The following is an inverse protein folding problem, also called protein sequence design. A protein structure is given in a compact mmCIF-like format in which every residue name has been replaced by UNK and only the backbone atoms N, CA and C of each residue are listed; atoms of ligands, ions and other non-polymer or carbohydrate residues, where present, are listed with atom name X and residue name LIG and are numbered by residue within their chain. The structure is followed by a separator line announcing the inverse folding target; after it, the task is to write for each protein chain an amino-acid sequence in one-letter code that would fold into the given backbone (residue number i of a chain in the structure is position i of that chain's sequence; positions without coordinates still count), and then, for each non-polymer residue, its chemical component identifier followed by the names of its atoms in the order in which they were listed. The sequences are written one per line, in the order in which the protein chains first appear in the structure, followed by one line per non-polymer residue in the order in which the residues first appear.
data_IF_568799632156
#
_entry.id   IF_568799632156
#
_cell.length_a   1.000
_cell.length_b   1.000
_cell.length_c   1.000
_cell.angle_alpha   90.00
_cell.angle_beta   90.00
_cell.angle_gamma   90.00
#
_symmetry.space_group_name_H-M   'P 1'
#
loop_
_entity.id
_entity.type
_entity.pdbx_description
1 polymer ?
#
# COMPACT_ATOMS: atom_id res chain seq x y z
N UNK A 1 36.09 -12.13 -50.24
CA UNK A 1 35.18 -13.01 -50.20
C UNK A 1 34.31 -13.65 -48.78
N UNK A 2 33.99 -13.02 -47.75
CA UNK A 2 33.71 -13.60 -46.54
C UNK A 2 31.87 -13.63 -46.85
N UNK A 3 31.43 -14.96 -46.85
CA UNK A 3 29.72 -15.43 -46.52
C UNK A 3 29.53 -15.04 -45.20
N UNK A 4 28.65 -14.13 -45.00
CA UNK A 4 27.40 -14.32 -44.09
C UNK A 4 27.30 -15.64 -43.36
N UNK A 5 27.21 -14.88 -41.95
CA UNK A 5 27.02 -15.09 -40.57
C UNK A 5 25.30 -15.27 -40.50
N UNK A 6 24.48 -16.50 -40.16
CA UNK A 6 22.90 -15.49 -39.89
C UNK A 6 22.80 -15.12 -38.86
N UNK A 7 22.11 -13.93 -39.27
CA UNK A 7 21.47 -13.68 -37.86
C UNK A 7 20.57 -14.32 -37.38
N UNK A 8 20.75 -15.05 -36.19
CA UNK A 8 19.65 -16.04 -35.25
C UNK A 8 18.16 -15.08 -34.94
N UNK A 9 17.30 -15.69 -35.60
CA UNK A 9 15.88 -14.63 -35.45
C UNK A 9 15.67 -15.48 -34.10
N UNK A 10 16.49 -14.11 -32.95
CA UNK A 10 15.11 -13.90 -31.41
C UNK A 10 13.65 -14.51 -31.80
N UNK A 11 13.01 -15.72 -31.90
CA UNK A 11 11.59 -15.52 -31.58
C UNK A 11 11.05 -14.69 -30.39
N UNK A 12 10.81 -13.69 -30.47
CA UNK A 12 10.04 -13.01 -30.02
C UNK A 12 8.97 -13.55 -29.96
N UNK A 13 8.19 -14.41 -28.70
CA UNK A 13 7.05 -15.40 -28.84
C UNK A 13 6.34 -13.87 -28.39
N UNK A 14 5.31 -13.63 -29.20
CA UNK A 14 3.67 -12.86 -28.50
C UNK A 14 3.58 -13.42 -27.32
N UNK A 15 3.79 -13.03 -25.89
CA UNK A 15 3.48 -13.41 -24.87
C UNK A 15 2.03 -12.91 -25.18
N UNK A 16 1.07 -14.25 -25.36
CA UNK A 16 -0.09 -13.60 -25.27
C UNK A 16 -0.91 -13.21 -24.06
N UNK A 17 -1.11 -11.87 -24.29
CA UNK A 17 -1.87 -10.89 -23.53
C UNK A 17 -3.25 -11.51 -23.50
N UNK A 18 -3.81 -12.54 -22.72
CA UNK A 18 -4.68 -13.02 -21.73
C UNK A 18 -4.30 -12.71 -20.00
N UNK A 19 -4.66 -11.40 -19.85
CA UNK A 19 -4.15 -10.82 -18.89
C UNK A 19 -5.02 -11.48 -17.84
N UNK A 20 -3.94 -12.21 -16.82
CA UNK A 20 -5.07 -13.10 -16.39
C UNK A 20 -5.56 -12.35 -14.73
N UNK A 21 -6.74 -12.67 -14.35
CA UNK A 21 -8.07 -12.44 -13.25
C UNK A 21 -6.65 -11.74 -12.56
N UNK A 22 -5.57 -12.51 -11.86
CA UNK A 22 -4.61 -12.08 -11.19
C UNK A 22 -3.83 -10.88 -10.64
N UNK A 23 -3.70 -10.54 -12.51
CA UNK A 23 -2.56 -9.65 -12.71
C UNK A 23 -3.20 -8.56 -13.04
N UNK A 24 -4.77 -8.82 -13.26
CA UNK A 24 -5.62 -7.52 -13.52
C UNK A 24 -6.38 -6.62 -11.50
N UNK A 25 -5.82 -7.90 -10.97
CA UNK A 25 -6.28 -8.28 -9.45
C UNK A 25 -5.13 -7.13 -8.68
N UNK A 26 -3.70 -7.52 -9.75
CA UNK A 26 -2.61 -6.78 -8.53
C UNK A 26 -2.66 -5.35 -9.44
N UNK A 27 -3.00 -5.23 -10.40
CA UNK A 27 -3.00 -3.57 -10.73
C UNK A 27 -3.75 -2.74 -10.29
N UNK A 28 -5.05 -2.94 -9.88
CA UNK A 28 -5.84 -2.80 -9.29
C UNK A 28 -5.49 -2.46 -7.70
N UNK A 29 -4.80 -3.48 -7.46
CA UNK A 29 -4.75 -2.99 -5.75
C UNK A 29 -3.31 -2.31 -5.73
N UNK A 30 -2.32 -2.11 -6.61
CA UNK A 30 -1.28 -1.28 -6.90
C UNK A 30 -1.94 0.20 -7.11
N UNK A 31 -2.95 0.56 -8.06
CA UNK A 31 -3.73 1.60 -8.02
C UNK A 31 -4.61 2.33 -7.22
N UNK A 32 -5.07 1.54 -5.89
CA UNK A 32 -6.13 1.77 -5.05
C UNK A 32 -5.09 2.37 -3.91
N UNK A 33 -3.75 1.38 -3.61
CA UNK A 33 -2.63 1.94 -2.70
C UNK A 33 -2.06 3.10 -2.92
N UNK A 34 -1.73 2.92 -3.98
CA UNK A 34 -0.90 4.63 -4.44
C UNK A 34 -1.51 6.09 -4.94
N UNK A 35 -3.30 5.38 -4.86
CA UNK A 35 -4.33 6.42 -4.92
C UNK A 35 -4.46 7.88 -4.43
N UNK A 36 -4.54 9.08 -4.58
CA UNK A 36 -4.36 10.21 -3.98
C UNK A 36 -5.51 10.29 -2.92
N UNK A 37 -6.69 9.48 -3.18
CA UNK A 37 -8.15 9.06 -2.36
C UNK A 37 -7.85 7.79 -0.93
N UNK A 38 -6.58 7.28 -1.46
CA UNK A 38 -6.24 6.41 -0.02
C UNK A 38 -5.29 7.03 0.91
N UNK A 39 -4.16 7.94 0.13
CA UNK A 39 -3.14 8.74 0.76
C UNK A 39 -3.47 9.59 1.50
N UNK A 40 -4.96 10.37 0.96
CA UNK A 40 -5.89 11.19 1.63
C UNK A 40 -6.99 10.40 2.97
N UNK A 41 -7.10 9.87 2.78
CA UNK A 41 -7.95 8.37 3.68
C UNK A 41 -6.69 8.69 4.94
N UNK A 42 -5.39 7.97 4.71
CA UNK A 42 -4.73 7.45 5.54
C UNK A 42 -3.73 8.84 6.50
N UNK A 43 -3.39 10.15 5.63
CA UNK A 43 -3.54 11.15 6.17
C UNK A 43 -4.40 11.88 7.41
N UNK A 44 -5.69 11.85 6.72
CA UNK A 44 -6.65 12.00 8.05
C UNK A 44 -6.82 11.45 9.14
N UNK A 45 -6.88 9.95 8.85
CA UNK A 45 -6.46 9.03 10.21
C UNK A 45 -5.78 9.28 10.96
N UNK A 46 -4.50 9.40 10.24
CA UNK A 46 -3.52 10.00 10.98
C UNK A 46 -3.61 11.23 11.81
N UNK A 47 -4.01 11.91 11.10
CA UNK A 47 -4.20 13.51 11.86
C UNK A 47 -5.15 13.44 13.15
N UNK A 48 -6.08 12.67 12.88
CA UNK A 48 -6.89 12.28 14.38
C UNK A 48 -6.74 11.30 15.16
N UNK A 49 -5.94 10.49 15.06
CA UNK A 49 -5.49 9.61 15.73
C UNK A 49 -3.87 9.78 16.20
N UNK A 50 -3.23 10.17 15.60
CA UNK A 50 -1.90 10.02 16.38
C UNK A 50 -1.27 11.05 17.57
N UNK A 51 -1.89 11.64 17.65
CA UNK A 51 -2.25 12.31 19.26
C UNK A 51 -2.08 11.16 20.70
N UNK A 52 -2.72 10.17 20.36
CA UNK A 52 -3.04 9.24 21.71
C UNK A 52 -1.30 8.40 21.43
N UNK A 53 -1.02 8.27 20.13
CA UNK A 53 0.52 7.12 20.19
C UNK A 53 1.49 8.18 20.95
N UNK A 54 2.78 7.31 21.40
CA UNK A 54 3.46 7.60 22.44
C UNK A 54 4.76 7.07 22.04
N UNK A 55 6.40 7.61 22.18
CA UNK A 55 7.60 6.70 22.10
C UNK A 55 7.73 6.23 22.64
N UNK A 56 6.92 5.71 24.01
CA UNK A 56 7.03 5.01 24.64
C UNK A 56 7.31 3.41 24.18
N UNK A 57 7.83 2.40 24.96
CA UNK A 57 7.79 0.82 24.44
C UNK A 57 6.55 0.44 25.29
N UNK A 58 6.10 1.09 26.18
CA UNK A 58 4.62 0.72 26.81
C UNK A 58 3.09 0.98 25.71
N UNK A 59 2.16 0.19 25.23
CA UNK A 59 1.53 0.40 24.53
C UNK A 59 0.42 1.18 25.27
N UNK A 60 -0.71 1.84 25.10
CA UNK A 60 -1.73 1.79 25.65
C UNK A 60 -2.70 1.13 24.86
N UNK A 61 -3.78 0.26 25.96
CA UNK A 61 -5.31 -0.31 24.87
C UNK A 61 -5.43 0.13 24.16
N UNK A 62 -5.77 2.01 23.71
CA UNK A 62 -6.21 2.13 22.91
C UNK A 62 -5.91 1.89 21.59
N UNK A 63 -4.17 1.54 21.32
CA UNK A 63 -3.81 1.93 20.54
C UNK A 63 -4.02 0.27 19.39
N UNK A 64 -4.37 -0.98 20.09
CA UNK A 64 -5.12 -1.70 19.49
C UNK A 64 -6.21 -1.36 18.81
N UNK A 65 -7.57 -0.84 19.58
CA UNK A 65 -8.72 -0.29 19.64
C UNK A 65 -8.42 0.37 18.06
N UNK A 66 -7.51 1.47 17.94
CA UNK A 66 -7.23 2.49 16.79
C UNK A 66 -6.66 1.42 15.65
N UNK A 67 -6.08 0.63 15.56
CA UNK A 67 -4.85 -0.58 14.62
C UNK A 67 -6.01 -1.27 14.07
N UNK A 68 -7.15 -1.34 14.67
CA UNK A 68 -8.19 -2.85 14.68
C UNK A 68 -8.90 -2.13 13.54
N UNK A 69 -9.64 -0.96 13.65
CA UNK A 69 -10.21 -0.09 13.18
C UNK A 69 -9.26 0.42 11.71
N UNK A 70 -8.37 0.96 11.71
CA UNK A 70 -7.40 1.44 10.89
C UNK A 70 -7.52 -0.26 9.93
N UNK A 71 -7.22 -1.16 10.04
CA UNK A 71 -6.59 -2.36 9.11
C UNK A 71 -8.15 -2.21 8.84
N UNK A 72 -9.45 -2.62 9.53
CA UNK A 72 -10.51 -3.12 8.89
C UNK A 72 -10.69 -1.65 7.49
N UNK A 73 -10.72 -0.44 7.68
CA UNK A 73 -11.06 0.55 7.17
C UNK A 73 -10.17 0.05 5.81
N UNK A 74 -8.68 -0.13 5.90
CA UNK A 74 -7.71 -0.57 4.97
C UNK A 74 -8.60 -1.38 4.13
N UNK A 75 -8.93 -2.90 4.99
CA UNK A 75 -9.45 -3.82 4.29
C UNK A 75 -10.69 -3.71 3.29
N UNK A 76 -11.65 -2.97 3.96
CA UNK A 76 -13.19 -2.58 3.19
C UNK A 76 -12.26 -1.45 1.79
N UNK A 77 -11.73 -0.48 2.22
CA UNK A 77 -11.24 0.00 0.96
C UNK A 77 -10.60 -0.56 -0.71
N UNK A 78 -9.83 -1.66 -0.04
CA UNK A 78 -9.01 -2.49 -0.99
C UNK A 78 -10.29 -3.73 -1.80
N UNK A 79 -10.90 -4.02 -0.75
CA UNK A 79 -12.20 -4.99 -1.11
C UNK A 79 -13.21 -4.14 -2.11
N UNK A 80 -13.47 -2.73 -1.67
CA UNK A 80 -14.36 -2.10 -2.43
C UNK A 80 -14.06 -2.03 -4.05
N UNK A 81 -12.61 -1.27 -4.24
CA UNK A 81 -12.09 -1.41 -5.16
C UNK A 81 -11.74 -2.74 -6.08
N UNK A 82 -11.58 -3.65 -5.53
CA UNK A 82 -11.14 -4.36 -6.35
C UNK A 82 -12.53 -5.55 -7.08
N UNK A 83 -13.89 -5.71 -6.25
CA UNK A 83 -15.10 -6.00 -6.68
C UNK A 83 -15.52 -4.92 -8.06
N UNK A 84 -14.88 -3.17 -7.94
CA UNK A 84 -15.84 -2.34 -8.84
C UNK A 84 -15.11 -2.77 -9.99
N UNK A 85 -13.44 -3.23 -9.90
CA UNK A 85 -13.09 -3.38 -10.66
C UNK A 85 -12.77 -4.56 -11.87
N UNK A 86 -13.40 -5.72 -10.88
CA UNK A 86 -13.00 -7.29 -11.33
C UNK A 86 -14.63 -8.00 -10.92
N UNK A 87 -15.34 -8.12 -12.08
CA UNK A 87 -16.62 -8.86 -12.17
C UNK A 87 -16.47 -10.32 -11.25
N UNK A 88 -17.28 -10.72 -10.39
CA UNK A 88 -17.46 -11.93 -9.57
C UNK A 88 -16.29 -11.98 -8.73
N UNK A 89 -15.76 -10.94 -8.51
CA UNK A 89 -14.35 -10.68 -7.48
C UNK A 89 -14.43 -11.97 -6.00
N UNK A 90 -13.67 -13.09 -5.84
CA UNK A 90 -13.55 -13.54 -4.59
C UNK A 90 -12.32 -13.27 -3.45
N UNK A 91 -12.21 -12.16 -2.78
CA UNK A 91 -10.92 -11.81 -2.16
C UNK A 91 -10.48 -12.91 -1.56
N UNK A 92 -11.00 -14.23 -0.89
CA UNK A 92 -10.44 -15.09 -0.31
C UNK A 92 -8.90 -16.11 -0.97
N UNK A 93 -9.64 -16.56 -2.56
CA UNK A 93 -9.20 -17.05 -3.69
C UNK A 93 -8.00 -15.84 -3.68
N UNK A 94 -8.61 -14.81 -3.50
CA UNK A 94 -6.77 -13.63 -4.14
C UNK A 94 -6.15 -13.18 -3.24
N UNK A 95 -6.52 -13.22 -2.23
CA UNK A 95 -5.98 -13.60 -0.69
C UNK A 95 -4.76 -14.69 -0.77
N UNK A 96 -5.04 -15.91 -0.87
CA UNK A 96 -4.60 -17.41 -0.81
C UNK A 96 -3.29 -17.11 -1.82
N UNK A 97 -4.05 -17.01 -2.78
CA UNK A 97 -3.29 -16.26 -4.43
C UNK A 97 -2.06 -15.60 -4.54
N UNK A 98 -2.16 -14.70 -3.57
CA UNK A 98 -1.19 -13.88 -3.25
C UNK A 98 -0.04 -14.01 -2.12
N UNK A 99 -0.67 -14.57 -1.29
CA UNK A 99 0.03 -15.24 -0.32
C UNK A 99 1.41 -16.71 -1.19
N UNK A 100 0.92 -17.43 -1.65
CA UNK A 100 1.37 -18.43 -2.48
C UNK A 100 2.67 -17.55 -3.73
N UNK A 101 2.26 -16.53 -4.56
CA UNK A 101 2.94 -16.00 -5.46
C UNK A 101 3.17 -14.86 -4.85
N UNK A 102 3.96 -14.59 -3.65
CA UNK A 102 4.42 -13.25 -3.41
C UNK A 102 5.19 -12.99 -3.68
N UNK A 103 6.87 -13.78 -4.43
CA UNK A 103 7.70 -13.62 -5.17
C UNK A 103 7.77 -13.70 -6.46
N UNK A 104 6.18 -13.94 -7.45
CA UNK A 104 6.16 -13.07 -8.51
C UNK A 104 5.45 -11.84 -8.55
N UNK A 105 4.74 -11.26 -7.41
CA UNK A 105 4.55 -9.75 -7.82
C UNK A 105 6.08 -9.00 -7.46
N UNK A 106 5.65 -8.10 -8.68
CA UNK A 106 6.54 -7.52 -8.95
C UNK A 106 6.81 -5.94 -8.02
N UNK A 107 8.09 -5.44 -7.76
CA UNK A 107 8.15 -4.18 -6.92
C UNK A 107 7.67 -4.75 -5.49
N UNK A 108 7.31 -2.96 -5.05
CA UNK A 108 7.07 -3.31 -3.32
C UNK A 108 5.56 -3.41 -3.01
N UNK A 109 5.07 -3.65 -3.34
CA UNK A 109 3.60 -4.17 -3.39
C UNK A 109 3.20 -5.16 -2.17
N UNK A 110 3.49 -6.03 -2.00
CA UNK A 110 3.85 -7.33 -0.91
C UNK A 110 3.82 -6.88 0.47
N UNK A 111 5.24 -6.13 0.48
CA UNK A 111 5.81 -5.14 1.82
C UNK A 111 5.33 -3.91 2.26
N UNK A 112 4.12 -3.65 0.53
CA UNK A 112 3.13 -1.98 1.51
C UNK A 112 2.20 -2.96 2.12
N UNK A 113 1.57 -3.75 1.30
CA UNK A 113 0.66 -4.67 2.09
C UNK A 113 0.51 -5.16 3.58
N UNK A 114 2.09 -5.72 3.58
CA UNK A 114 2.88 -6.28 5.02
C UNK A 114 2.55 -5.02 6.13
N UNK A 115 3.05 -3.81 5.79
CA UNK A 115 3.54 -2.69 6.57
C UNK A 115 1.76 -2.42 6.70
N UNK A 116 0.87 -2.21 6.14
CA UNK A 116 -0.35 -1.80 6.39
C UNK A 116 -1.34 -2.68 7.27
N UNK A 117 -1.04 -4.15 7.29
CA UNK A 117 -1.59 -4.79 8.12
C UNK A 117 -0.44 -5.27 9.65
N UNK A 118 0.82 -4.48 9.78
CA UNK A 118 1.59 -4.45 10.34
C UNK A 118 1.43 -3.59 11.70
N UNK A 119 1.68 -3.79 13.26
CA UNK A 119 1.12 -2.87 13.98
C UNK A 119 2.46 -1.89 14.05
N UNK A 120 3.77 -2.65 14.06
CA UNK A 120 4.98 -1.53 14.57
C UNK A 120 5.37 -0.61 12.86
N UNK A 121 4.85 -1.15 11.34
CA UNK A 121 4.66 -0.46 10.66
C UNK A 121 3.65 0.91 10.99
N UNK A 122 2.43 0.52 11.46
CA UNK A 122 1.36 1.30 11.64
C UNK A 122 1.58 2.59 12.86
N UNK A 123 2.37 2.26 13.97
CA UNK A 123 2.63 2.77 14.87
C UNK A 123 4.22 3.79 14.47
N UNK A 124 4.71 3.21 13.95
CA UNK A 124 5.80 4.11 13.16
C UNK A 124 5.61 5.56 12.47
N UNK A 125 4.10 5.14 11.20
CA UNK A 125 4.15 6.45 10.77
C UNK A 125 3.10 7.06 11.42
N UNK A 126 2.34 6.79 12.53
CA UNK A 126 1.68 7.68 13.27
C UNK A 126 2.51 8.56 14.12
N UNK A 127 3.38 8.14 14.63
CA UNK A 127 4.33 8.58 15.51
C UNK A 127 5.38 9.60 14.42
N UNK A 128 5.82 9.26 13.47
CA UNK A 128 6.52 10.09 12.27
C UNK A 128 5.18 11.69 11.87
N UNK A 129 3.88 10.84 11.68
CA UNK A 129 2.98 11.83 11.44
C UNK A 129 3.01 13.20 12.61
N UNK A 130 2.84 12.50 13.62
CA UNK A 130 2.72 13.63 14.98
C UNK A 130 4.36 14.48 15.04
N UNK A 131 5.14 13.83 14.69
CA UNK A 131 6.67 14.49 14.30
C UNK A 131 6.63 15.59 13.23
N UNK A 132 6.28 15.20 12.64
CA UNK A 132 5.82 16.28 11.38
C UNK A 132 4.23 17.59 11.31
N UNK A 133 4.08 16.85 11.74
CA UNK A 133 2.47 18.10 12.24
C UNK A 133 3.45 19.33 13.05
N UNK A 134 4.32 18.55 14.04
CA UNK A 134 4.85 19.75 15.40
C UNK A 134 6.27 20.74 13.83
N UNK A 135 6.80 19.82 13.87
CA UNK A 135 7.94 21.03 12.99
C UNK A 135 7.17 21.76 12.03
N UNK A 136 5.62 21.61 10.80
CA UNK A 136 5.16 22.68 10.42
C UNK A 136 4.82 23.47 11.38
N UNK A 137 3.79 22.90 12.51
CA UNK A 137 3.64 24.84 13.70
C UNK A 137 4.62 24.97 14.00
N UNK A 138 6.01 24.81 14.27
CA UNK A 138 6.98 25.37 14.70
C UNK A 138 7.46 26.49 13.44
N UNK A 139 7.85 26.45 12.58
CA UNK A 139 7.79 27.19 11.28
C UNK A 139 7.13 28.20 11.16
N UNK A 140 5.68 27.94 11.31
CA UNK A 140 4.73 28.62 10.82
C UNK A 140 4.85 29.76 11.89
N UNK A 141 5.30 29.64 13.43
CA UNK A 141 4.98 30.33 14.22
C UNK A 141 6.23 31.15 14.27
N UNK A 142 6.73 31.01 13.95
CA UNK A 142 8.38 32.01 13.56
C UNK A 142 8.53 32.88 12.18
N UNK A 143 7.68 32.47 11.58
CA UNK A 143 7.46 33.56 10.26
C UNK A 143 6.51 34.61 10.57
N UNK A 144 5.85 34.75 12.14
CA UNK A 144 4.94 35.66 12.38
C UNK A 144 5.35 36.79 13.09
N UNK A 145 6.77 36.84 13.05
CA UNK A 145 7.36 38.21 13.78
C UNK A 145 7.59 39.41 12.94
N UNK A 146 7.06 40.09 12.44
CA UNK A 146 7.70 41.37 11.75
C UNK A 146 6.50 42.50 12.21
#
# INVERSE_FOLDING_TARGET
MEAESPYEAVTESPESTSVCEYDAAIDVLEQALFSEQFQGFQQRYFDTHCDCFSDCEENKLCYMEIFQDYVNQVEEFIDEKLRQSIKAFDMNRFAMWLENHRQEVQGDLPEIVDCLTDFVCFKTAMLENKKSRHRECNLNVSSGRK
#
